data_IF_678342775821
#
_entry.id   IF_678342775821
#
_cell.length_a   1.000
_cell.length_b   1.000
_cell.length_c   1.000
_cell.angle_alpha   90.00
_cell.angle_beta   90.00
_cell.angle_gamma   90.00
#
_symmetry.space_group_name_H-M   'P 1'
#
loop_
_entity.id
_entity.type
_entity.pdbx_description
1 polymer ?
#
# COMPACT_ATOMS: atom_id res chain seq x y z
N UNK A 1 4.93 -41.73 64.93
CA UNK A 1 4.65 -40.81 63.84
C UNK A 1 6.27 -40.78 63.01
N UNK A 2 6.01 -40.73 61.93
CA UNK A 2 7.06 -41.34 61.02
C UNK A 2 7.73 -40.45 60.61
N UNK A 3 7.55 -38.88 61.27
CA UNK A 3 8.39 -37.56 60.81
C UNK A 3 8.17 -36.83 61.75
N UNK A 4 8.95 -35.74 62.92
CA UNK A 4 9.23 -35.04 63.42
C UNK A 4 9.92 -33.73 63.48
N UNK A 5 9.17 -32.94 63.74
CA UNK A 5 10.06 -31.47 63.45
C UNK A 5 10.04 -30.74 65.11
N UNK A 6 11.15 -29.58 64.57
CA UNK A 6 11.39 -28.89 65.94
C UNK A 6 11.92 -27.37 65.34
N UNK A 7 11.40 -26.52 65.81
CA UNK A 7 12.31 -24.85 65.38
C UNK A 7 12.62 -24.83 66.62
N UNK A 8 14.12 -24.68 66.04
CA UNK A 8 15.29 -24.30 66.52
C UNK A 8 15.57 -22.75 67.04
N UNK A 9 16.44 -22.38 68.29
CA UNK A 9 16.53 -20.97 68.11
C UNK A 9 17.35 -20.48 66.57
N UNK A 10 17.54 -19.29 66.30
CA UNK A 10 17.71 -18.81 64.89
C UNK A 10 17.58 -18.98 63.72
N UNK A 11 16.17 -18.58 63.89
CA UNK A 11 15.25 -18.66 62.74
C UNK A 11 15.43 -20.50 61.54
N UNK A 12 15.84 -21.40 62.39
CA UNK A 12 16.34 -22.92 61.83
C UNK A 12 15.05 -23.52 62.27
N UNK A 13 14.52 -24.52 61.04
CA UNK A 13 13.08 -25.50 61.41
C UNK A 13 14.17 -26.81 60.67
N UNK A 14 14.47 -27.36 61.96
CA UNK A 14 14.91 -28.98 61.76
C UNK A 14 13.71 -29.80 61.25
N UNK A 15 13.38 -30.29 60.60
CA UNK A 15 12.83 -31.77 59.78
C UNK A 15 13.62 -33.04 59.87
N UNK A 16 12.68 -33.82 60.41
CA UNK A 16 14.12 -35.57 60.12
C UNK A 16 12.58 -36.42 60.28
N UNK A 17 12.84 -37.61 59.50
CA UNK A 17 12.20 -38.53 59.07
C UNK A 17 12.47 -39.75 60.45
N UNK A 18 11.72 -40.24 61.09
CA UNK A 18 12.10 -41.35 62.05
C UNK A 18 12.61 -42.75 61.39
N UNK A 19 12.04 -43.17 60.15
CA UNK A 19 12.33 -43.99 59.18
C UNK A 19 12.39 -43.95 57.84
N UNK A 20 13.29 -45.06 57.07
CA UNK A 20 13.70 -45.04 55.95
C UNK A 20 12.88 -44.59 55.21
N UNK A 21 12.19 -44.32 54.14
CA UNK A 21 11.62 -43.88 52.70
C UNK A 21 11.77 -44.98 51.69
N UNK A 22 10.57 -45.44 51.75
CA UNK A 22 10.40 -46.33 50.49
C UNK A 22 10.57 -45.56 49.30
N UNK A 23 10.60 -46.22 47.88
CA UNK A 23 10.73 -46.12 46.73
C UNK A 23 9.30 -45.42 46.07
N UNK A 24 8.87 -44.44 46.02
CA UNK A 24 8.16 -43.39 45.85
C UNK A 24 7.00 -43.03 47.36
N UNK A 25 7.96 -42.72 48.34
CA UNK A 25 7.46 -42.07 49.43
C UNK A 25 8.47 -40.83 49.65
N UNK A 26 7.75 -39.45 49.70
CA UNK A 26 8.32 -38.41 50.21
C UNK A 26 7.82 -37.64 51.22
N UNK A 27 9.02 -36.58 51.97
CA UNK A 27 8.98 -35.67 53.23
C UNK A 27 8.18 -34.06 52.13
N UNK A 28 6.70 -34.00 52.60
CA UNK A 28 6.58 -32.73 52.23
C UNK A 28 6.23 -31.49 53.35
N UNK A 29 7.44 -30.28 53.51
CA UNK A 29 6.98 -29.99 54.72
C UNK A 29 5.94 -28.38 54.86
N UNK A 30 5.39 -27.57 55.40
CA UNK A 30 4.34 -26.76 55.00
C UNK A 30 4.80 -26.02 56.31
N UNK A 31 5.19 -24.47 55.83
CA UNK A 31 5.65 -23.57 56.56
C UNK A 31 4.70 -22.35 56.56
N UNK A 32 3.89 -22.08 57.62
CA UNK A 32 3.50 -20.62 57.84
C UNK A 32 4.25 -19.48 58.66
N UNK A 33 4.73 -18.53 57.16
CA UNK A 33 5.49 -17.55 57.81
C UNK A 33 4.94 -16.36 58.37
N UNK A 34 5.08 -15.86 59.50
CA UNK A 34 4.09 -14.40 60.26
C UNK A 34 4.31 -13.35 59.36
N UNK A 35 3.50 -12.36 59.45
CA UNK A 35 3.84 -11.28 58.49
C UNK A 35 4.62 -10.46 59.38
N UNK A 36 5.85 -9.70 58.46
CA UNK A 36 6.98 -8.65 59.71
C UNK A 36 8.19 -9.71 59.75
N UNK A 37 8.41 -10.90 59.55
CA UNK A 37 9.46 -11.59 59.59
C UNK A 37 10.28 -11.37 58.79
N UNK A 38 10.10 -11.25 57.41
CA UNK A 38 10.43 -10.98 55.81
C UNK A 38 10.30 -9.16 56.16
N UNK A 39 10.76 -8.19 56.06
CA UNK A 39 11.34 -7.23 55.77
C UNK A 39 10.90 -6.98 54.04
N UNK A 40 9.65 -6.15 54.16
CA UNK A 40 9.19 -5.71 52.47
C UNK A 40 10.48 -4.95 52.10
N UNK A 41 10.47 -5.15 50.79
CA UNK A 41 10.85 -4.44 49.61
C UNK A 41 11.20 -3.41 49.64
N UNK A 42 11.96 -2.49 49.91
CA UNK A 42 12.19 -0.80 50.06
C UNK A 42 11.30 -0.22 48.49
N UNK A 43 10.70 0.74 48.73
CA UNK A 43 10.27 1.39 47.51
C UNK A 43 11.20 1.37 45.82
N UNK A 44 12.46 1.45 46.59
CA UNK A 44 13.48 1.31 45.05
C UNK A 44 13.48 0.02 44.94
N UNK A 45 13.34 -0.96 45.67
CA UNK A 45 13.61 -2.35 45.66
C UNK A 45 12.69 -2.94 44.64
N UNK A 46 10.96 -2.61 45.29
CA UNK A 46 9.91 -3.02 45.11
C UNK A 46 9.97 -2.42 43.40
N UNK A 47 10.41 -1.57 42.74
CA UNK A 47 10.48 -1.12 41.76
C UNK A 47 11.32 -1.58 40.61
N UNK A 48 12.51 -2.02 41.12
CA UNK A 48 13.34 -2.87 40.34
C UNK A 48 12.58 -4.10 40.07
N UNK A 49 12.10 -5.00 41.43
CA UNK A 49 11.37 -6.36 40.91
C UNK A 49 10.35 -5.71 40.28
N UNK A 50 9.64 -5.04 40.15
CA UNK A 50 8.40 -4.50 39.08
C UNK A 50 8.91 -4.66 37.79
N UNK A 51 9.88 -3.85 37.48
CA UNK A 51 10.96 -4.13 35.86
C UNK A 51 11.55 -5.40 36.06
N UNK A 52 12.12 -5.87 36.93
CA UNK A 52 12.25 -7.42 36.24
C UNK A 52 11.14 -7.65 35.86
N UNK A 53 10.60 -8.37 36.61
CA UNK A 53 9.40 -9.51 36.01
C UNK A 53 8.25 -8.86 34.94
N UNK A 54 8.65 -7.37 34.66
CA UNK A 54 7.01 -6.89 34.30
C UNK A 54 8.72 -6.53 32.53
N UNK A 55 9.79 -6.98 32.43
CA UNK A 55 10.82 -6.77 31.33
C UNK A 55 10.31 -6.89 29.91
N UNK A 56 9.45 -7.89 29.64
CA UNK A 56 9.09 -8.03 28.30
C UNK A 56 7.96 -7.12 27.52
N UNK A 57 6.97 -6.71 28.81
CA UNK A 57 6.19 -5.24 28.39
C UNK A 57 6.33 -4.27 28.28
N UNK A 58 7.70 -4.00 29.83
CA UNK A 58 8.73 -3.00 29.04
C UNK A 58 9.58 -2.61 27.55
N UNK A 59 10.54 -3.84 27.64
CA UNK A 59 10.95 -3.52 26.55
C UNK A 59 10.28 -3.60 24.98
N UNK A 60 8.76 -4.45 25.11
CA UNK A 60 8.21 -4.48 23.80
C UNK A 60 7.59 -2.68 24.23
N UNK A 61 7.01 -1.76 25.37
CA UNK A 61 6.58 -0.61 25.04
C UNK A 61 7.70 0.42 24.30
N UNK A 62 8.94 0.16 24.78
CA UNK A 62 9.82 0.99 24.55
C UNK A 62 10.19 0.62 23.03
N UNK A 63 9.95 -0.41 22.45
CA UNK A 63 10.41 -0.87 20.86
C UNK A 63 9.28 -0.05 20.11
N UNK A 64 8.16 0.06 20.29
CA UNK A 64 6.90 0.43 19.85
C UNK A 64 7.36 1.70 19.63
N UNK A 65 7.48 2.35 21.33
CA UNK A 65 7.65 4.00 21.04
C UNK A 65 8.90 4.68 20.03
N UNK A 66 10.09 3.76 20.19
CA UNK A 66 11.08 3.63 19.11
C UNK A 66 10.82 4.04 17.78
N UNK A 67 9.81 2.55 17.55
CA UNK A 67 9.35 3.09 16.15
C UNK A 67 8.91 3.87 15.67
N UNK A 68 7.56 3.69 16.80
CA UNK A 68 6.27 4.96 16.60
C UNK A 68 7.45 6.41 16.23
N UNK A 69 8.10 7.07 17.28
CA UNK A 69 9.23 8.39 17.22
C UNK A 69 9.95 7.96 15.85
N UNK A 70 10.82 6.99 15.82
CA UNK A 70 11.17 7.15 14.47
C UNK A 70 10.23 7.34 12.88
N UNK A 71 9.14 7.03 13.02
CA UNK A 71 7.72 7.15 11.82
C UNK A 71 7.61 8.10 11.86
N UNK A 72 6.86 8.91 13.18
CA UNK A 72 7.18 10.29 13.16
C UNK A 72 7.87 11.38 12.57
N UNK A 73 9.15 10.96 12.92
CA UNK A 73 10.35 11.87 12.25
C UNK A 73 11.00 12.00 11.13
N UNK A 74 10.56 10.60 10.43
CA UNK A 74 10.56 10.61 9.19
C UNK A 74 9.36 11.50 8.50
N UNK A 75 8.46 11.03 9.05
CA UNK A 75 7.32 11.44 8.43
C UNK A 75 6.87 13.23 8.33
N UNK A 76 7.65 13.34 9.50
CA UNK A 76 7.96 15.05 9.78
C UNK A 76 8.87 15.72 9.07
N UNK A 77 9.99 15.00 8.41
CA UNK A 77 11.09 14.82 7.56
C UNK A 77 10.76 15.06 6.11
N UNK A 78 10.35 14.04 5.46
CA UNK A 78 10.19 13.72 4.42
C UNK A 78 8.62 13.69 3.57
N UNK A 79 7.75 13.55 4.52
CA UNK A 79 6.44 12.80 4.32
C UNK A 79 5.13 13.82 4.47
N UNK A 80 5.84 14.93 4.64
CA UNK A 80 4.60 16.03 4.72
C UNK A 80 4.89 16.32 3.17
N UNK A 81 3.61 16.09 1.93
CA UNK A 81 3.59 16.92 0.64
C UNK A 81 3.94 18.46 1.13
N UNK A 82 4.29 18.93 -0.08
CA UNK A 82 4.87 20.21 -0.11
C UNK A 82 3.64 21.00 0.01
N UNK A 83 3.59 22.38 0.26
CA UNK A 83 2.33 22.96 0.30
C UNK A 83 1.83 22.96 -1.48
N UNK A 84 0.79 23.21 -1.85
CA UNK A 84 -0.40 22.92 -2.70
C UNK A 84 0.19 24.32 -3.33
N UNK A 85 0.90 24.21 -4.38
CA UNK A 85 1.83 25.27 -5.29
C UNK A 85 0.02 26.27 -6.15
N UNK A 86 0.38 27.67 -6.26
CA UNK A 86 -0.52 28.03 -7.34
C UNK A 86 -1.53 27.22 -8.02
N UNK A 87 -2.65 27.20 -8.38
CA UNK A 87 -3.17 26.24 -8.68
C UNK A 87 -3.43 27.19 -10.27
N UNK A 88 -3.07 27.20 -11.29
CA UNK A 88 -2.98 28.30 -12.53
C UNK A 88 -4.03 27.01 -13.78
N UNK A 89 -5.34 27.41 -13.65
CA UNK A 89 -6.07 27.03 -15.10
C UNK A 89 -5.20 26.87 -16.61
N UNK A 90 -5.51 25.84 -16.65
CA UNK A 90 -5.14 25.44 -18.05
C UNK A 90 -6.06 25.63 -19.29
N UNK A 91 -6.18 26.31 -19.99
CA UNK A 91 -8.19 26.48 -20.84
C UNK A 91 -7.31 25.48 -22.36
N UNK A 92 -5.95 25.25 -22.31
CA UNK A 92 -5.34 24.24 -23.18
C UNK A 92 -4.82 23.16 -22.53
N UNK A 93 -4.42 21.93 -23.57
CA UNK A 93 -3.65 20.98 -23.06
C UNK A 93 -2.49 21.21 -23.27
N UNK A 94 -1.24 20.99 -22.20
CA UNK A 94 0.14 20.47 -22.43
C UNK A 94 0.76 20.26 -23.65
N UNK A 95 1.50 20.89 -24.21
CA UNK A 95 2.27 20.59 -25.30
C UNK A 95 2.75 18.98 -25.35
N UNK A 96 2.60 18.46 -26.46
CA UNK A 96 2.54 17.43 -27.02
C UNK A 96 1.46 16.73 -26.36
N UNK A 97 0.54 16.64 -25.62
CA UNK A 97 -0.78 15.73 -24.79
C UNK A 97 -1.65 15.88 -25.75
N UNK A 98 -1.80 14.64 -26.73
CA UNK A 98 -3.35 14.34 -27.73
C UNK A 98 -4.59 14.17 -26.49
N UNK A 99 -6.01 14.72 -27.28
CA UNK A 99 -7.25 14.35 -26.18
C UNK A 99 -7.22 12.99 -25.37
N UNK A 100 -6.83 11.68 -26.58
CA UNK A 100 -6.90 10.52 -26.29
C UNK A 100 -5.26 10.24 -25.09
N UNK A 101 -4.36 10.77 -25.14
CA UNK A 101 -3.49 10.86 -24.00
C UNK A 101 -4.02 11.52 -22.64
N UNK A 102 -4.55 12.43 -22.85
CA UNK A 102 -5.02 13.39 -21.71
C UNK A 102 -6.08 12.41 -21.18
N UNK A 103 -6.83 11.48 -22.05
CA UNK A 103 -8.25 11.04 -21.03
C UNK A 103 -7.79 9.58 -20.37
N UNK A 104 -6.41 9.48 -21.30
CA UNK A 104 -5.24 8.22 -20.55
C UNK A 104 -4.80 8.52 -19.16
N UNK A 105 -4.32 9.55 -19.01
CA UNK A 105 -3.25 10.36 -17.87
C UNK A 105 -4.55 10.67 -17.20
N UNK A 106 -6.02 10.78 -17.12
CA UNK A 106 -7.03 11.51 -16.26
C UNK A 106 -7.00 10.36 -15.29
N UNK A 107 -7.73 9.41 -16.63
CA UNK A 107 -8.38 7.96 -16.31
C UNK A 107 -7.30 7.07 -15.42
N UNK A 108 -6.09 7.10 -15.11
CA UNK A 108 -4.80 6.24 -15.20
C UNK A 108 -4.93 4.63 -15.74
N UNK A 109 -5.17 5.18 -17.22
CA UNK A 109 -5.49 4.18 -18.04
C UNK A 109 -6.43 4.44 -18.62
N UNK A 110 -6.75 3.06 -19.37
CA UNK A 110 -8.03 3.01 -20.47
C UNK A 110 -8.97 3.00 -19.94
N UNK A 111 -9.90 3.71 -20.00
CA UNK A 111 -11.35 3.97 -19.55
C UNK A 111 -12.40 3.25 -20.37
N UNK A 112 -13.56 2.96 -20.10
CA UNK A 112 -14.52 2.28 -21.22
C UNK A 112 -14.24 1.52 -22.70
N UNK A 113 -13.04 0.52 -22.58
CA UNK A 113 -12.77 -0.34 -23.31
C UNK A 113 -11.84 0.31 -24.33
N UNK A 114 -11.32 1.44 -23.94
CA UNK A 114 -10.54 2.05 -24.98
C UNK A 114 -11.43 3.42 -25.72
N UNK A 115 -12.76 3.08 -26.08
CA UNK A 115 -13.72 3.98 -26.91
C UNK A 115 -13.40 5.39 -26.73
N UNK A 116 -14.08 5.86 -25.62
CA UNK A 116 -13.78 7.16 -25.21
C UNK A 116 -12.35 8.09 -25.82
N UNK A 117 -11.13 7.03 -25.66
CA UNK A 117 -10.14 7.57 -26.31
C UNK A 117 -9.75 7.50 -27.38
N UNK A 118 -10.08 6.21 -28.01
CA UNK A 118 -9.72 6.46 -29.33
C UNK A 118 -10.95 7.68 -30.41
N UNK A 119 -11.88 7.47 -29.85
CA UNK A 119 -13.22 8.91 -30.49
C UNK A 119 -12.20 10.66 -30.17
N UNK A 120 -11.70 10.54 -29.04
CA UNK A 120 -11.12 11.64 -28.54
C UNK A 120 -9.83 11.56 -29.82
N UNK A 121 -9.40 11.05 -30.37
CA UNK A 121 -8.17 11.02 -31.37
C UNK A 121 -8.71 11.37 -32.69
N UNK A 122 -9.81 10.70 -32.90
CA UNK A 122 -10.23 10.05 -34.33
C UNK A 122 -11.15 11.56 -34.75
N UNK A 123 -11.74 12.43 -33.59
CA UNK A 123 -12.45 14.32 -34.09
C UNK A 123 -11.06 14.76 -33.71
N UNK A 124 -10.14 14.66 -33.06
CA UNK A 124 -8.83 15.71 -33.36
C UNK A 124 -8.16 15.36 -34.79
N UNK A 125 -8.54 14.22 -35.16
CA UNK A 125 -7.53 14.10 -36.33
C UNK A 125 -8.66 14.64 -37.64
N UNK A 126 -10.28 14.22 -36.76
CA UNK A 126 -10.98 15.18 -38.41
C UNK A 126 -11.29 16.79 -37.64
N UNK A 127 -11.30 17.19 -36.51
CA UNK A 127 -10.26 18.74 -36.34
C UNK A 127 -9.65 19.50 -37.49
N UNK A 128 -8.58 18.64 -37.17
CA UNK A 128 -7.43 18.72 -38.62
C UNK A 128 -7.70 18.57 -39.93
N UNK A 129 -9.03 18.21 -40.19
CA UNK A 129 -9.27 17.82 -41.57
C UNK A 129 -8.49 16.69 -42.44
N UNK A 130 -7.76 16.05 -41.46
CA UNK A 130 -7.27 14.72 -41.91
C UNK A 130 -8.65 13.44 -42.43
N UNK A 131 -9.10 13.31 -41.12
CA UNK A 131 -9.97 12.36 -41.52
C UNK A 131 -11.61 12.98 -41.23
N UNK A 132 -12.35 12.43 -42.15
CA UNK A 132 -14.14 12.37 -42.01
C UNK A 132 -15.00 11.30 -41.67
N UNK A 133 -15.42 11.76 -41.00
CA UNK A 133 -16.91 10.81 -40.36
C UNK A 133 -18.07 10.70 -41.63
N UNK A 134 -18.25 9.45 -42.18
CA UNK A 134 -19.64 9.28 -42.51
C UNK A 134 -20.34 8.39 -41.86
N UNK A 135 -21.57 9.07 -41.45
CA UNK A 135 -22.67 8.68 -41.07
C UNK A 135 -23.79 8.44 -41.35
N UNK A 136 -23.83 8.11 -42.90
CA UNK A 136 -25.02 8.16 -43.66
C UNK A 136 -25.56 6.45 -43.15
N UNK A 137 -25.10 5.92 -43.21
CA UNK A 137 -25.33 4.22 -42.64
C UNK A 137 -25.42 4.07 -41.83
N UNK A 138 -25.53 2.45 -41.32
CA UNK A 138 -25.85 1.48 -39.51
C UNK A 138 -24.55 2.04 -39.35
N UNK A 139 -23.38 1.97 -39.72
CA UNK A 139 -21.87 2.06 -39.13
C UNK A 139 -21.38 2.98 -39.53
N UNK A 140 -20.47 3.80 -38.70
CA UNK A 140 -20.12 4.65 -38.79
C UNK A 140 -18.39 4.65 -39.25
N UNK A 141 -18.23 5.15 -40.82
CA UNK A 141 -17.03 5.17 -41.51
C UNK A 141 -15.87 6.05 -41.47
N UNK A 142 -14.75 6.07 -41.38
CA UNK A 142 -13.78 6.98 -41.24
C UNK A 142 -13.37 7.08 -42.52
N UNK A 143 -13.00 8.64 -43.28
CA UNK A 143 -12.21 8.11 -44.81
C UNK A 143 -11.00 9.42 -44.41
N UNK A 144 -10.07 8.99 -45.21
CA UNK A 144 -9.01 9.83 -45.14
C UNK A 144 -9.38 10.84 -46.41
N UNK A 145 -8.51 12.53 -46.02
CA UNK A 145 -8.96 13.42 -46.95
C UNK A 145 -7.80 13.46 -48.18
N UNK A 146 -7.60 14.14 -48.82
CA UNK A 146 -6.67 15.00 -49.69
C UNK A 146 -5.50 15.18 -49.11
N UNK A 147 -5.64 15.74 -48.03
CA UNK A 147 -4.69 16.87 -47.06
C UNK A 147 -3.50 16.12 -46.61
N UNK A 148 -2.40 16.12 -46.84
CA UNK A 148 -1.30 15.91 -46.91
C UNK A 148 -0.96 15.76 -44.90
N UNK A 149 -0.35 14.89 -44.20
CA UNK A 149 0.57 14.19 -43.42
C UNK A 149 0.94 15.51 -42.50
N UNK A 150 0.84 16.14 -41.44
CA UNK A 150 1.51 17.44 -41.33
C UNK A 150 2.67 17.07 -40.25
N UNK A 151 3.81 17.64 -40.70
CA UNK A 151 5.46 17.81 -40.53
C UNK A 151 5.78 18.60 -39.72
N UNK A 152 7.23 18.32 -39.14
CA UNK A 152 8.00 19.58 -38.24
C UNK A 152 6.76 19.86 -37.07
N UNK A 153 7.16 20.68 -36.92
CA UNK A 153 5.91 21.41 -35.14
C UNK A 153 4.22 20.89 -35.20
N UNK A 154 4.32 20.38 -36.32
CA UNK A 154 2.59 20.30 -36.45
C UNK A 154 2.47 18.74 -36.57
N UNK A 155 3.60 18.14 -36.13
CA UNK A 155 3.34 16.45 -36.11
C UNK A 155 2.09 15.84 -35.52
N UNK A 156 1.59 14.75 -36.36
CA UNK A 156 0.94 13.87 -35.20
C UNK A 156 1.31 13.30 -34.03
N UNK A 157 0.39 13.98 -32.83
CA UNK A 157 1.39 12.93 -31.54
C UNK A 157 1.11 11.30 -32.44
N UNK A 158 1.88 10.69 -31.32
CA UNK A 158 2.08 8.94 -31.57
C UNK A 158 0.69 8.20 -31.23
N UNK A 159 -0.62 8.48 -30.68
CA UNK A 159 -1.66 8.03 -30.62
C UNK A 159 -2.52 8.53 -31.69
N UNK A 160 -2.72 9.86 -32.12
CA UNK A 160 -3.10 10.35 -33.44
C UNK A 160 -2.49 9.57 -34.36
N UNK A 161 -1.05 8.88 -34.61
CA UNK A 161 -0.32 8.63 -35.60
C UNK A 161 -1.08 7.52 -35.80
N UNK A 162 -0.95 6.39 -35.17
CA UNK A 162 -1.34 5.44 -34.54
C UNK A 162 -2.74 4.73 -35.54
N UNK A 163 -3.69 5.95 -35.18
CA UNK A 163 -5.09 5.29 -35.98
C UNK A 163 -4.82 6.16 -37.40
N UNK A 164 -4.31 7.14 -37.45
CA UNK A 164 -3.78 7.93 -39.02
C UNK A 164 -3.62 6.65 -39.74
N UNK A 165 -2.73 6.15 -39.31
CA UNK A 165 -1.96 4.37 -40.00
C UNK A 165 -3.01 3.99 -40.20
N UNK A 166 -3.54 3.27 -39.44
CA UNK A 166 -4.25 2.03 -39.79
C UNK A 166 -5.46 2.39 -40.24
N UNK A 167 -6.21 3.64 -40.56
CA UNK A 167 -7.21 4.02 -41.81
C UNK A 167 -6.23 4.44 -43.14
N UNK A 168 -4.85 4.79 -43.11
CA UNK A 168 -4.01 4.43 -44.47
C UNK A 168 -4.03 3.32 -45.19
N UNK A 169 -3.46 2.32 -44.19
CA UNK A 169 -3.18 0.91 -44.37
C UNK A 169 -4.39 0.17 -45.17
N UNK A 170 -5.65 0.53 -44.87
CA UNK A 170 -6.79 0.07 -45.44
C UNK A 170 -7.15 1.05 -46.72
N UNK A 171 -6.67 1.67 -47.54
CA UNK A 171 -6.86 2.16 -48.44
C UNK A 171 -7.78 4.02 -48.09
N UNK A 172 -7.65 4.02 -47.26
CA UNK A 172 -8.33 5.21 -46.77
C UNK A 172 -9.38 5.34 -46.30
N UNK A 173 -10.08 4.06 -46.30
CA UNK A 173 -11.66 4.14 -45.75
C UNK A 173 -11.94 2.82 -45.13
N UNK A 174 -12.39 3.17 -43.72
CA UNK A 174 -12.21 1.89 -42.83
C UNK A 174 -14.16 2.31 -41.81
N UNK A 175 -14.77 0.99 -41.80
CA UNK A 175 -16.39 0.56 -41.25
C UNK A 175 -15.62 0.44 -39.76
N UNK A 176 -16.31 1.21 -38.77
CA UNK A 176 -16.02 0.86 -37.44
C UNK A 176 -17.17 0.04 -37.35
N UNK A 177 -17.10 -1.53 -36.80
CA UNK A 177 -18.30 -2.39 -36.94
C UNK A 177 -17.76 -3.34 -35.39
N UNK A 178 -18.03 -4.27 -34.75
CA UNK A 178 -18.02 -5.08 -33.70
C UNK A 178 -16.93 -6.35 -34.42
N UNK A 179 -16.51 -6.11 -35.78
CA UNK A 179 -15.46 -6.89 -36.44
C UNK A 179 -14.54 -6.62 -36.35
N UNK A 180 -14.12 -5.40 -36.61
CA UNK A 180 -12.87 -4.66 -37.16
C UNK A 180 -12.14 -4.30 -35.88
N UNK A 181 -13.22 -4.08 -34.35
CA UNK A 181 -13.09 -3.76 -32.91
C UNK A 181 -11.99 -4.53 -32.59
N UNK A 182 -11.56 -5.84 -32.63
CA UNK A 182 -10.42 -6.75 -32.07
C UNK A 182 -9.12 -5.85 -32.94
N UNK A 183 -8.80 -5.75 -34.22
CA UNK A 183 -7.66 -4.80 -34.87
C UNK A 183 -7.42 -3.41 -34.20
N UNK A 184 -8.23 -3.26 -33.49
CA UNK A 184 -7.65 -1.54 -32.46
C UNK A 184 -6.99 -1.84 -31.26
N UNK A 185 -7.47 -3.20 -30.77
CA UNK A 185 -6.17 -3.67 -29.47
C UNK A 185 -4.72 -4.09 -29.93
N UNK A 186 -4.35 -4.32 -30.88
CA UNK A 186 -3.02 -4.73 -31.93
C UNK A 186 -2.42 -3.33 -32.39
N UNK A 187 -2.86 -2.03 -32.28
CA UNK A 187 -2.31 -1.22 -33.23
C UNK A 187 -2.06 -0.24 -31.98
#
# INVERSE_FOLDING_TARGET
EAFAGAVQGDNTLEVRTTGTLAPREGLSVALEIPEGLIAPPTGSQAFWYWLSDNKRIVIAGFGFLGVLLFYLLTWNAVGRDPPKGTIIPLYYPPEGISPALAGYIDNWGWSESGWRNFTAATVSLATRGLIVFDDSGKDIVLTLTDKPEPEGADRLPPGEKVIYDWVKRRNGRVVINKANGPSLNTT
#
